data_IF_642022387369
#
_entry.id   IF_642022387369
#
_cell.length_a   1.000
_cell.length_b   1.000
_cell.length_c   1.000
_cell.angle_alpha   90.00
_cell.angle_beta   90.00
_cell.angle_gamma   90.00
#
_symmetry.space_group_name_H-M   'P 1'
#
loop_
_entity.id
_entity.type
_entity.pdbx_description
1 polymer ?
#
# COMPACT_ATOMS: atom_id res chain seq x y z
N UNK A 1 6.92 24.72 -12.31
CA UNK A 1 6.99 23.37 -13.20
C UNK A 1 8.13 22.26 -12.82
N UNK A 2 8.16 21.26 -12.20
CA UNK A 2 8.73 20.12 -12.37
C UNK A 2 9.17 19.55 -13.52
N UNK A 3 10.30 19.65 -14.47
CA UNK A 3 10.53 18.83 -15.87
C UNK A 3 10.74 17.61 -15.00
N UNK A 4 10.22 16.53 -15.09
CA UNK A 4 10.22 15.56 -14.82
C UNK A 4 11.26 14.88 -16.00
N UNK A 5 12.24 14.55 -15.64
CA UNK A 5 13.65 14.02 -16.57
C UNK A 5 12.76 12.27 -17.49
N UNK A 6 12.55 12.75 -18.73
CA UNK A 6 12.47 11.44 -19.57
C UNK A 6 13.49 11.21 -19.74
N UNK A 7 12.65 9.39 -19.36
CA UNK A 7 13.46 8.21 -19.21
C UNK A 7 12.78 6.92 -18.89
N UNK A 8 13.37 5.64 -18.02
CA UNK A 8 12.84 4.69 -17.50
C UNK A 8 14.19 4.30 -16.58
N UNK A 9 13.99 4.45 -15.50
CA UNK A 9 14.60 4.29 -14.10
C UNK A 9 14.02 2.90 -13.37
N UNK A 10 15.00 1.35 -13.51
CA UNK A 10 14.34 0.23 -12.72
C UNK A 10 15.44 0.28 -11.59
N UNK A 11 15.11 -0.26 -10.37
CA UNK A 11 15.83 -0.25 -9.36
C UNK A 11 15.49 -1.67 -8.47
N UNK A 12 16.16 -2.48 -8.26
CA UNK A 12 16.35 -3.37 -7.32
C UNK A 12 16.87 -3.48 -6.08
N UNK A 13 16.73 -4.22 -4.85
CA UNK A 13 17.49 -4.07 -3.39
C UNK A 13 17.02 -5.48 -2.90
N UNK A 14 17.86 -6.37 -2.58
CA UNK A 14 17.70 -7.22 -2.05
C UNK A 14 18.43 -7.29 -0.56
N UNK A 15 17.67 -7.90 0.85
CA UNK A 15 18.34 -7.47 1.64
C UNK A 15 18.28 -8.95 2.82
N UNK A 16 19.33 -9.62 2.78
CA UNK A 16 19.04 -10.52 3.74
C UNK A 16 19.75 -10.33 5.54
N UNK A 17 18.80 -10.98 6.59
CA UNK A 17 19.28 -10.36 8.40
C UNK A 17 19.20 -11.49 9.09
N UNK A 18 19.54 -11.31 10.32
CA UNK A 18 18.82 -12.07 11.12
C UNK A 18 17.64 -12.68 11.69
N UNK A 19 17.41 -13.69 11.97
CA UNK A 19 15.72 -14.72 12.48
C UNK A 19 15.16 -14.63 10.61
N UNK A 20 16.04 -15.01 9.82
CA UNK A 20 15.67 -15.29 8.26
C UNK A 20 14.80 -14.08 7.74
N UNK A 21 14.94 -12.84 8.43
CA UNK A 21 15.02 -11.56 7.44
C UNK A 21 15.33 -11.26 6.35
N UNK A 22 13.97 -11.21 5.03
CA UNK A 22 14.44 -11.19 4.12
C UNK A 22 13.45 -10.48 3.62
N UNK A 23 14.57 -9.27 2.46
CA UNK A 23 12.98 -7.73 1.66
C UNK A 23 13.92 -7.71 0.13
N UNK A 24 12.51 -8.03 -0.39
CA UNK A 24 13.07 -7.78 -1.85
C UNK A 24 12.14 -6.44 -2.20
N UNK A 25 12.90 -5.78 -3.09
CA UNK A 25 11.85 -4.47 -3.61
C UNK A 25 12.28 -4.55 -4.99
N UNK A 26 11.60 -4.43 -6.17
CA UNK A 26 11.58 -3.76 -7.47
C UNK A 26 10.51 -2.53 -7.57
N UNK A 27 11.36 -1.27 -8.43
CA UNK A 27 10.96 -0.92 -8.82
C UNK A 27 11.09 -0.29 -9.92
N UNK A 28 10.26 0.02 -11.09
CA UNK A 28 10.31 0.23 -12.37
C UNK A 28 9.63 1.91 -12.41
N UNK A 29 10.56 2.94 -12.90
CA UNK A 29 9.80 4.01 -13.32
C UNK A 29 9.40 4.49 -14.68
N UNK A 30 8.99 4.92 -15.57
CA UNK A 30 8.98 5.77 -16.90
C UNK A 30 8.15 6.91 -17.30
N UNK A 31 8.87 7.13 -17.74
CA UNK A 31 8.08 8.83 -18.24
C UNK A 31 8.69 8.95 -19.57
N UNK A 32 7.37 8.83 -20.50
CA UNK A 32 8.17 9.14 -21.92
C UNK A 32 6.89 10.11 -22.58
N UNK A 33 7.08 10.92 -23.41
CA UNK A 33 6.07 12.10 -23.70
C UNK A 33 4.85 12.56 -22.83
N UNK A 34 3.93 12.08 -23.01
CA UNK A 34 2.45 12.59 -22.53
C UNK A 34 2.53 11.54 -21.35
N UNK A 35 3.52 10.22 -21.14
CA UNK A 35 3.24 8.73 -20.32
C UNK A 35 3.62 9.27 -19.30
N UNK A 36 3.52 9.15 -18.28
CA UNK A 36 4.21 8.61 -17.00
C UNK A 36 3.53 7.30 -16.51
N UNK A 37 4.51 5.99 -15.64
CA UNK A 37 4.01 5.03 -14.91
C UNK A 37 5.33 4.71 -13.96
N UNK A 38 4.79 4.53 -12.45
CA UNK A 38 5.29 4.06 -11.67
C UNK A 38 4.94 2.69 -11.14
N UNK A 39 5.87 1.81 -10.79
CA UNK A 39 5.60 0.29 -10.35
C UNK A 39 6.46 -0.35 -9.39
N UNK A 40 6.09 -0.58 -8.12
CA UNK A 40 6.97 -1.12 -7.17
C UNK A 40 6.25 -2.28 -6.54
N UNK A 41 6.88 -3.04 -6.21
CA UNK A 41 6.70 -4.75 -5.43
C UNK A 41 7.91 -4.52 -4.32
N UNK A 42 7.33 -5.31 -3.53
CA UNK A 42 8.10 -5.29 -2.31
C UNK A 42 7.56 -6.32 -1.30
N UNK A 43 8.47 -7.34 -1.65
CA UNK A 43 8.50 -8.67 -0.18
C UNK A 43 9.09 -8.63 0.85
N UNK A 44 8.57 -8.58 2.17
CA UNK A 44 9.78 -8.46 3.81
C UNK A 44 8.82 -9.93 4.46
N UNK A 45 9.88 -10.56 4.80
CA UNK A 45 9.64 -11.60 5.67
C UNK A 45 11.03 -11.82 7.01
N UNK A 46 10.33 -12.10 7.50
CA UNK A 46 10.94 -12.82 9.25
C UNK A 46 10.31 -13.61 9.76
N UNK A 47 11.36 -14.69 10.31
CA UNK A 47 10.54 -15.56 11.44
C UNK A 47 10.58 -14.82 12.62
N UNK A 48 11.36 -14.26 12.78
CA UNK A 48 11.16 -13.30 14.33
C UNK A 48 12.45 -13.97 15.28
N UNK A 49 12.06 -13.12 16.20
CA UNK A 49 12.86 -12.97 17.44
C UNK A 49 13.19 -14.51 18.48
N UNK A 50 11.41 -15.09 18.30
CA UNK A 50 11.28 -15.73 19.41
C UNK A 50 10.02 -16.93 18.21
N UNK A 51 9.37 -17.96 18.83
CA UNK A 51 8.29 -18.30 18.56
C UNK A 51 7.15 -18.26 18.47
N UNK A 52 6.20 -17.85 17.22
CA UNK A 52 4.97 -17.58 17.33
C UNK A 52 5.45 -15.43 17.01
N UNK A 53 6.18 -15.45 16.44
CA UNK A 53 6.39 -14.02 16.30
C UNK A 53 7.12 -13.63 14.16
N UNK A 54 6.27 -14.56 14.12
CA UNK A 54 6.86 -14.42 12.20
C UNK A 54 5.88 -13.40 11.78
N UNK A 55 6.75 -12.75 10.46
CA UNK A 55 6.02 -11.92 9.84
C UNK A 55 6.07 -11.98 8.44
N UNK A 56 5.20 -11.65 7.49
CA UNK A 56 5.55 -11.31 6.02
C UNK A 56 4.67 -11.01 5.63
N UNK A 57 5.27 -9.59 4.64
CA UNK A 57 4.18 -8.72 3.70
C UNK A 57 4.52 -8.67 2.09
N UNK A 58 3.57 -8.46 1.58
CA UNK A 58 3.94 -8.31 0.28
C UNK A 58 3.06 -7.30 -0.29
N UNK A 59 3.48 -6.09 -0.38
CA UNK A 59 2.92 -4.88 -1.14
C UNK A 59 3.61 -5.00 -2.37
N UNK A 60 2.25 -3.86 -3.59
CA UNK A 60 2.15 -3.82 -4.98
C UNK A 60 1.87 -2.27 -5.07
N UNK A 61 1.85 -1.80 -6.06
CA UNK A 61 1.86 -0.21 -5.93
C UNK A 61 2.25 0.07 -7.60
N UNK A 62 1.30 0.57 -8.16
CA UNK A 62 0.95 1.19 -9.42
C UNK A 62 0.72 3.21 -9.62
N UNK A 63 1.06 3.56 -9.81
CA UNK A 63 0.54 4.66 -10.53
C UNK A 63 1.20 5.39 -12.49
N UNK A 64 -0.11 5.35 -12.68
CA UNK A 64 -0.11 5.77 -14.09
C UNK A 64 -0.33 7.04 -14.23
N UNK A 65 -0.24 7.74 -15.04
CA UNK A 65 0.00 9.15 -15.54
C UNK A 65 -0.31 9.46 -17.24
N UNK A 66 -1.32 10.34 -17.82
CA UNK A 66 -1.38 10.95 -18.96
C UNK A 66 -1.65 12.21 -18.85
N UNK A 67 -0.84 12.82 -19.61
CA UNK A 67 -1.19 14.10 -19.84
C UNK A 67 -1.57 14.19 -21.30
N UNK A 68 -3.24 15.18 -21.44
CA UNK A 68 -3.91 14.89 -22.21
C UNK A 68 -3.62 16.36 -23.11
N UNK A 69 -2.87 17.61 -22.62
CA UNK A 69 -2.78 18.68 -22.78
C UNK A 69 -1.81 19.54 -21.79
N UNK A 70 -1.69 20.85 -22.04
CA UNK A 70 -0.65 21.77 -20.56
C UNK A 70 -1.48 21.67 -19.39
N UNK A 71 -3.00 21.53 -19.45
CA UNK A 71 -4.05 21.85 -19.19
C UNK A 71 -4.40 20.98 -18.18
N UNK A 72 -4.90 19.44 -18.89
CA UNK A 72 -5.08 18.08 -18.33
C UNK A 72 -4.53 16.72 -17.85
N UNK A 73 -4.44 16.88 -16.41
CA UNK A 73 -3.66 15.74 -16.65
C UNK A 73 -4.46 14.18 -15.49
N UNK A 74 -4.14 13.44 -16.53
CA UNK A 74 -5.02 11.88 -15.54
C UNK A 74 -3.93 11.34 -14.82
N UNK A 75 -4.54 10.70 -13.90
CA UNK A 75 -3.72 9.87 -13.00
C UNK A 75 -4.43 8.90 -11.94
N UNK A 76 -3.92 7.47 -12.71
CA UNK A 76 -5.09 6.21 -11.74
C UNK A 76 -3.67 5.51 -10.74
N UNK A 77 -4.01 5.58 -9.45
CA UNK A 77 -3.01 4.83 -8.60
C UNK A 77 -4.10 3.23 -8.44
N UNK A 78 -3.20 2.05 -8.03
CA UNK A 78 -3.44 1.35 -7.51
C UNK A 78 -2.65 0.60 -6.09
N UNK A 79 -2.82 0.40 -5.52
CA UNK A 79 -2.07 -0.20 -3.83
C UNK A 79 -2.83 -1.35 -3.94
N UNK A 80 -1.89 -2.72 -3.35
CA UNK A 80 -2.44 -3.59 -2.82
C UNK A 80 -0.97 -3.97 -1.56
N UNK A 81 -1.64 -4.56 -0.62
CA UNK A 81 -0.82 -5.57 0.44
C UNK A 81 -1.66 -6.36 1.36
N UNK A 82 -0.79 -7.75 0.93
CA UNK A 82 -1.21 -8.68 1.39
C UNK A 82 -0.30 -9.54 2.74
N UNK A 83 -0.43 -9.20 4.13
CA UNK A 83 0.65 -9.63 4.88
C UNK A 83 -0.58 -10.60 6.41
N UNK A 84 0.51 -11.47 6.45
CA UNK A 84 0.30 -12.11 8.32
C UNK A 84 1.41 -12.00 9.04
N UNK A 85 0.82 -12.25 10.35
CA UNK A 85 1.89 -12.21 10.96
C UNK A 85 1.35 -12.58 12.42
N UNK A 86 2.04 -13.42 13.42
CA UNK A 86 1.02 -13.57 14.86
C UNK A 86 1.84 -12.81 15.56
N UNK A 87 1.26 -12.78 16.88
CA UNK A 87 1.64 -12.07 17.93
C UNK A 87 1.64 -13.27 19.21
N UNK A 88 3.41 -13.37 19.65
CA UNK A 88 3.60 -14.00 20.41
C UNK A 88 2.99 -14.28 21.85
N UNK A 89 2.78 -12.75 22.16
CA UNK A 89 2.32 -11.95 23.83
C UNK A 89 3.67 -11.73 24.28
N UNK A 90 3.04 -11.57 25.43
CA UNK A 90 4.86 -11.25 26.48
C UNK A 90 5.06 -12.18 26.91
N UNK A 91 6.65 -12.60 27.29
CA UNK A 91 7.23 -13.68 27.40
C UNK A 91 7.07 -14.88 29.10
N UNK A 92 6.31 -14.07 30.09
CA UNK A 92 5.99 -15.07 30.90
C UNK A 92 4.22 -15.38 30.59
N UNK A 93 3.47 -14.37 29.53
CA UNK A 93 2.22 -14.97 29.38
C UNK A 93 2.13 -14.70 27.58
N UNK A 94 2.54 -15.81 26.89
CA UNK A 94 2.57 -15.77 25.88
C UNK A 94 0.95 -16.18 25.32
N UNK A 95 0.82 -15.89 24.32
CA UNK A 95 -0.65 -15.89 23.12
C UNK A 95 -0.28 -16.78 22.48
N UNK A 96 -1.01 -18.13 22.21
CA UNK A 96 -1.03 -19.29 21.59
C UNK A 96 -1.81 -19.08 20.37
N UNK A 97 -1.41 -19.70 19.22
CA UNK A 97 -2.20 -19.66 17.64
C UNK A 97 -2.50 -18.21 17.38
N UNK A 98 -1.88 -17.26 18.10
CA UNK A 98 -2.73 -16.18 17.08
C UNK A 98 -2.18 -15.78 15.92
N UNK A 99 -3.07 -15.23 15.05
CA UNK A 99 -2.62 -15.28 13.54
C UNK A 99 -3.17 -14.11 12.79
N UNK A 100 -2.92 -13.64 12.21
CA UNK A 100 -3.43 -12.42 11.36
C UNK A 100 -3.12 -12.17 9.55
N UNK A 101 -4.28 -12.88 8.93
CA UNK A 101 -4.20 -12.89 7.89
C UNK A 101 -4.96 -11.40 7.40
N UNK A 102 -4.06 -10.81 6.12
CA UNK A 102 -5.21 -8.78 5.69
C UNK A 102 -4.83 -8.73 4.78
N UNK A 103 -5.58 -8.28 3.99
CA UNK A 103 -5.61 -8.31 2.81
C UNK A 103 -5.94 -6.45 2.67
N UNK A 104 -4.95 -6.01 2.16
CA UNK A 104 -5.92 -4.19 1.73
C UNK A 104 -5.63 -3.50 0.18
N UNK A 105 -6.54 -3.27 -0.01
CA UNK A 105 -6.59 -2.63 -1.41
C UNK A 105 -6.85 -0.78 -1.67
N UNK A 106 -6.14 -0.52 -2.57
CA UNK A 106 -6.63 0.72 -2.40
C UNK A 106 -6.48 1.19 -4.14
N UNK A 107 -7.56 2.12 -4.75
CA UNK A 107 -7.71 2.49 -6.33
C UNK A 107 -7.90 3.99 -6.39
N UNK A 108 -6.97 4.71 -6.87
CA UNK A 108 -7.79 5.99 -7.03
C UNK A 108 -8.12 6.37 -8.57
N UNK A 109 -8.82 7.01 -9.06
CA UNK A 109 -8.69 7.80 -10.60
C UNK A 109 -9.04 9.26 -10.63
N UNK A 110 -7.88 10.47 -10.85
CA UNK A 110 -8.00 11.45 -10.39
C UNK A 110 -7.75 12.34 -11.97
N UNK A 111 -8.68 13.29 -12.22
CA UNK A 111 -8.03 14.18 -13.43
C UNK A 111 -7.81 15.67 -12.30
N UNK A 112 -7.09 16.26 -13.31
CA UNK A 112 -6.16 17.46 -12.56
C UNK A 112 -6.39 18.39 -13.32
N UNK A 113 -6.53 19.68 -13.44
CA UNK A 113 -6.77 20.69 -13.93
C UNK A 113 -6.05 22.11 -13.67
N UNK A 114 -5.01 22.79 -14.84
CA UNK A 114 -4.18 24.04 -14.43
C UNK A 114 -4.19 25.27 -15.77
N UNK A 115 -5.06 25.76 -15.41
CA UNK A 115 -5.03 27.37 -16.29
C UNK A 115 -4.68 28.26 -16.08
N UNK A 116 -3.54 28.07 -14.93
CA UNK A 116 -2.50 28.89 -14.61
C UNK A 116 -3.12 29.95 -13.23
N UNK A 117 -3.80 30.48 -13.16
CA UNK A 117 -4.48 31.36 -11.99
C UNK A 117 -5.16 30.20 -11.35
N UNK A 118 -6.11 29.43 -11.98
CA UNK A 118 -6.89 28.51 -11.71
C UNK A 118 -6.54 27.30 -11.86
N UNK A 119 -6.44 25.96 -10.53
CA UNK A 119 -5.68 24.64 -10.57
C UNK A 119 -6.86 23.53 -9.63
N UNK A 120 -7.17 22.68 -9.78
CA UNK A 120 -7.59 21.67 -8.87
C UNK A 120 -7.44 20.08 -9.30
N UNK A 121 -8.13 19.55 -8.79
CA UNK A 121 -8.51 18.07 -9.26
C UNK A 121 -9.63 17.90 -8.45
N UNK A 122 -10.11 16.82 -9.25
CA UNK A 122 -11.62 15.69 -8.58
C UNK A 122 -10.69 14.58 -8.85
N UNK A 123 -10.86 13.45 -7.97
CA UNK A 123 -10.70 12.22 -7.29
C UNK A 123 -11.44 10.97 -6.86
N UNK A 124 -11.61 10.27 -7.89
CA UNK A 124 -12.40 8.79 -7.54
C UNK A 124 -12.01 8.38 -6.31
N UNK A 125 -11.53 7.46 -5.75
CA UNK A 125 -11.45 6.50 -4.31
C UNK A 125 -11.72 5.20 -4.08
N UNK A 126 -11.42 4.07 -4.17
CA UNK A 126 -11.97 3.03 -3.39
C UNK A 126 -11.25 2.44 -2.31
N UNK A 127 -11.64 2.54 -1.39
CA UNK A 127 -10.40 1.36 -0.39
C UNK A 127 -11.34 -0.04 -0.20
N UNK A 128 -10.40 -0.84 0.09
CA UNK A 128 -11.14 -2.07 0.71
C UNK A 128 -10.02 -3.25 1.26
N UNK A 129 -10.63 -3.87 2.40
CA UNK A 129 -9.99 -4.68 2.89
C UNK A 129 -10.70 -6.06 3.77
N UNK A 130 -9.88 -7.41 3.22
CA UNK A 130 -10.04 -8.56 3.98
C UNK A 130 -9.46 -8.88 5.28
N UNK A 131 -10.26 -9.08 6.42
CA UNK A 131 -9.68 -9.43 7.64
C UNK A 131 -9.61 -11.12 7.98
N UNK A 132 -8.56 -11.70 8.51
CA UNK A 132 -9.04 -12.85 8.66
C UNK A 132 -8.17 -13.30 10.09
N UNK A 133 -8.27 -13.06 11.71
CA UNK A 133 -7.77 -12.84 12.83
C UNK A 133 -8.41 -13.75 13.92
N UNK A 134 -7.00 -14.54 13.92
CA UNK A 134 -7.63 -15.92 15.33
C UNK A 134 -6.53 -14.59 16.55
N UNK A 135 -7.92 -14.28 17.69
CA UNK A 135 -6.81 -13.53 18.62
C UNK A 135 -6.36 -14.55 19.44
N UNK A 136 -6.18 -16.04 19.15
CA UNK A 136 -5.30 -17.16 20.10
C UNK A 136 -5.68 -17.05 21.45
N UNK A 137 -5.18 -17.68 22.09
CA UNK A 137 -5.57 -18.24 23.67
C UNK A 137 -4.53 -18.21 24.84
N UNK A 138 -4.42 -17.74 25.80
CA UNK A 138 -3.87 -17.85 26.89
C UNK A 138 -3.49 -19.18 27.35
N UNK A 139 -2.05 -19.66 28.03
CA UNK A 139 -2.46 -21.09 29.09
C UNK A 139 -3.24 -20.38 30.02
N UNK A 140 -3.87 -21.95 29.84
CA UNK A 140 -5.20 -22.20 30.82
C UNK A 140 -6.88 -22.37 29.82
N UNK A 141 -6.69 -21.14 29.00
CA UNK A 141 -7.74 -20.87 28.22
C UNK A 141 -8.22 -22.04 26.97
N UNK A 142 -9.10 -22.00 26.74
CA UNK A 142 -9.74 -22.76 25.51
C UNK A 142 -9.71 -21.79 24.32
N UNK A 143 -8.97 -23.04 23.29
CA UNK A 143 -8.98 -22.08 22.02
C UNK A 143 -10.16 -21.55 21.51
N UNK A 144 -10.20 -20.52 21.01
CA UNK A 144 -11.72 -19.78 20.09
C UNK A 144 -12.13 -20.88 19.11
N UNK A 145 -13.46 -21.18 19.22
CA UNK A 145 -14.15 -22.05 18.20
C UNK A 145 -14.57 -20.90 16.90
N UNK A 146 -14.08 -19.99 16.58
CA UNK A 146 -13.94 -19.46 15.46
C UNK A 146 -13.02 -18.35 15.18
N UNK A 147 -12.95 -17.98 13.88
CA UNK A 147 -12.04 -16.56 13.53
C UNK A 147 -12.87 -15.73 13.58
N UNK A 148 -12.71 -14.25 13.45
CA UNK A 148 -13.17 -13.61 13.29
C UNK A 148 -12.83 -13.08 12.03
N UNK A 149 -13.63 -12.80 11.07
CA UNK A 149 -13.87 -11.87 9.46
C UNK A 149 -14.07 -11.20 9.33
N UNK A 150 -13.72 -9.53 8.79
CA UNK A 150 -14.18 -8.64 8.58
C UNK A 150 -13.87 -8.14 6.64
N UNK A 151 -15.25 -7.55 6.23
CA UNK A 151 -14.43 -6.75 5.17
C UNK A 151 -15.06 -5.80 5.39
N UNK A 152 -14.68 -4.61 4.95
CA UNK A 152 -15.00 -3.25 4.70
C UNK A 152 -14.59 -2.61 3.38
N UNK A 153 -15.57 -1.38 2.84
CA UNK A 153 -15.64 -0.75 1.61
C UNK A 153 -15.54 0.58 1.86
N UNK A 154 -14.53 1.39 1.29
CA UNK A 154 -15.13 2.85 1.33
C UNK A 154 -14.91 3.52 0.13
N UNK A 155 -15.64 3.98 -0.39
CA UNK A 155 -16.24 4.76 -1.60
C UNK A 155 -16.08 5.95 -1.45
N UNK A 156 -15.27 7.24 -2.26
CA UNK A 156 -15.19 8.34 -1.88
C UNK A 156 -14.87 9.43 -3.40
N UNK A 157 -15.22 10.88 -3.10
CA UNK A 157 -14.40 11.62 -4.34
C UNK A 157 -13.92 12.88 -3.24
N UNK A 158 -13.14 13.27 -4.07
CA UNK A 158 -12.61 14.81 -3.28
C UNK A 158 -12.48 15.64 -4.87
N UNK A 159 -12.41 16.71 -4.66
CA UNK A 159 -12.80 17.87 -5.15
C UNK A 159 -12.35 18.80 -4.65
N UNK A 160 -11.38 19.72 -5.39
CA UNK A 160 -10.48 20.81 -4.70
C UNK A 160 -10.38 21.89 -6.14
N UNK A 161 -10.47 23.07 -5.73
CA UNK A 161 -10.04 23.99 -6.47
C UNK A 161 -9.30 24.97 -5.99
N UNK A 162 -8.35 25.88 -6.27
CA UNK A 162 -7.40 26.68 -6.13
C UNK A 162 -7.32 28.08 -6.71
N UNK A 163 -7.67 29.38 -6.19
CA UNK A 163 -7.00 30.15 -7.04
C UNK A 163 -6.14 31.05 -6.82
N UNK A 164 -5.56 31.88 -7.86
CA UNK A 164 -3.82 32.79 -6.80
C UNK A 164 -4.20 33.85 -7.52
N UNK A 165 -4.90 34.57 -6.51
CA UNK A 165 -5.56 36.10 -7.12
C UNK A 165 -4.38 37.41 -6.85
N UNK A 166 -3.23 36.79 -6.71
CA UNK A 166 -2.09 37.70 -6.62
C UNK A 166 -1.08 37.34 -7.18
N UNK A 167 0.34 38.33 -8.01
CA UNK A 167 0.93 37.52 -7.96
C UNK A 167 2.51 37.94 -7.74
#
# INVERSE_FOLDING_TARGET
RRHHAQGRRTQARIMYGSYNTQKYMVNNGYNIGKFSSFVSINHDRTDGHRKNSDFWITNGFANLGYRFNDTYHLTGDVSLAKYKFQNPGETFNPIFDNKMDILRGTTSLGLENDYGQISGAIRLFYNWGNHKINDGYYSGEQPLDYLFRSTDHNLGVLFYESFRLFE
#
